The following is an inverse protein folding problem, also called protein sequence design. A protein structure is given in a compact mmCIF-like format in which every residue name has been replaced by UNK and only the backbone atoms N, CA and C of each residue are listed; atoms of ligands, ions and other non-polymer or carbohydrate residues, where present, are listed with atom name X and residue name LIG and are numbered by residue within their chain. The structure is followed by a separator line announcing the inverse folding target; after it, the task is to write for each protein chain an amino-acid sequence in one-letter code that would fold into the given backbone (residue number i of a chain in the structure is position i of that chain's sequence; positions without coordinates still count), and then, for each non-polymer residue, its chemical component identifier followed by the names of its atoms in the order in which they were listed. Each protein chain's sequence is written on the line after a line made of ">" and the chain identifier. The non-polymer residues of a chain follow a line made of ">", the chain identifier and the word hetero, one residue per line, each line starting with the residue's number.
data_IF_507275598369
#
_entry.id   IF_507275598369
#
_cell.length_a   1.000
_cell.length_b   1.000
_cell.length_c   1.000
_cell.angle_alpha   90.00
_cell.angle_beta   90.00
_cell.angle_gamma   90.00
#
_symmetry.space_group_name_H-M   'P 1'
#
loop_
_entity.id
_entity.type
_entity.pdbx_description
1 polymer ?
#
# COMPACT_ATOMS: atom_id res chain seq x y z
N UNK A 1 -9.16 -32.83 -64.82
CA UNK A 1 -10.69 -31.93 -64.88
C UNK A 1 -10.18 -31.02 -63.79
N UNK A 2 -10.67 -29.66 -64.42
CA UNK A 2 -10.58 -28.55 -63.60
C UNK A 2 -12.04 -27.78 -63.60
N UNK A 3 -12.07 -26.95 -62.39
CA UNK A 3 -13.35 -25.81 -62.58
C UNK A 3 -13.01 -24.82 -60.90
N UNK A 4 -13.34 -23.87 -61.26
CA UNK A 4 -13.11 -22.95 -60.06
C UNK A 4 -14.53 -22.52 -60.56
N UNK A 5 -15.00 -21.18 -59.09
CA UNK A 5 -15.87 -20.10 -59.21
C UNK A 5 -17.22 -20.98 -59.62
N UNK A 6 -18.18 -20.53 -58.16
CA UNK A 6 -18.33 -19.03 -57.47
C UNK A 6 -19.51 -18.96 -56.64
N UNK A 7 -19.32 -18.21 -55.45
CA UNK A 7 -20.61 -17.44 -54.56
C UNK A 7 -22.11 -18.02 -54.59
N UNK A 8 -22.66 -17.70 -53.07
CA UNK A 8 -22.08 -16.87 -52.13
C UNK A 8 -23.52 -17.25 -51.47
N UNK A 9 -23.77 -15.82 -50.44
CA UNK A 9 -25.39 -16.10 -49.54
C UNK A 9 -25.17 -14.08 -49.09
N UNK A 10 -26.06 -13.52 -49.01
CA UNK A 10 -26.65 -12.51 -49.28
C UNK A 10 -26.74 -11.58 -47.95
N UNK A 11 -26.68 -10.43 -48.24
CA UNK A 11 -27.16 -9.44 -47.33
C UNK A 11 -25.87 -9.06 -46.66
N UNK A 12 -24.81 -7.98 -47.41
CA UNK A 12 -24.85 -6.28 -47.45
C UNK A 12 -25.79 -5.89 -46.66
N UNK A 13 -24.89 -4.93 -45.20
CA UNK A 13 -25.06 -3.94 -44.79
C UNK A 13 -23.59 -3.19 -43.77
N UNK A 14 -23.48 -2.21 -44.52
CA UNK A 14 -21.97 -1.68 -43.71
C UNK A 14 -23.12 -0.47 -42.55
N UNK A 15 -22.27 0.62 -42.41
CA UNK A 15 -21.68 0.68 -40.88
C UNK A 15 -23.36 0.90 -39.63
N UNK A 16 -22.87 0.33 -38.72
CA UNK A 16 -23.62 1.44 -37.59
C UNK A 16 -22.57 1.83 -36.47
N UNK A 17 -23.17 3.21 -37.16
CA UNK A 17 -22.24 4.46 -36.97
C UNK A 17 -23.39 4.10 -35.61
N UNK A 18 -22.98 3.68 -34.21
CA UNK A 18 -23.10 3.01 -32.81
C UNK A 18 -22.41 4.64 -32.09
N UNK A 19 -22.76 5.52 -32.21
CA UNK A 19 -22.20 6.69 -31.03
C UNK A 19 -21.93 5.98 -29.26
N UNK A 20 -21.09 5.24 -29.28
CA UNK A 20 -20.59 5.19 -28.37
C UNK A 20 -20.58 6.28 -27.41
N UNK A 21 -21.09 6.58 -26.38
CA UNK A 21 -20.63 7.36 -25.21
C UNK A 21 -19.26 7.07 -24.81
N UNK A 22 -18.57 7.80 -25.13
CA UNK A 22 -17.17 7.61 -24.56
C UNK A 22 -16.62 7.81 -22.82
N UNK A 23 -17.77 7.07 -22.22
CA UNK A 23 -17.69 7.17 -20.66
C UNK A 23 -17.66 5.93 -20.05
N UNK A 24 -16.06 5.21 -20.65
CA UNK A 24 -15.68 4.13 -19.69
C UNK A 24 -14.58 4.75 -18.82
N UNK A 25 -15.05 4.97 -17.81
CA UNK A 25 -13.99 4.64 -16.69
C UNK A 25 -13.36 3.21 -16.40
N UNK A 26 -12.79 3.16 -16.92
CA UNK A 26 -12.35 1.39 -16.68
C UNK A 26 -11.82 1.27 -15.29
N UNK A 27 -12.65 0.97 -14.75
CA UNK A 27 -12.02 0.69 -13.34
C UNK A 27 -11.36 -1.24 -13.53
N UNK A 28 -10.09 -1.66 -13.90
CA UNK A 28 -9.49 -2.90 -14.10
C UNK A 28 -9.76 -3.93 -13.17
N UNK A 29 -11.40 -4.21 -12.80
CA UNK A 29 -11.45 -4.98 -11.96
C UNK A 29 -12.52 -5.83 -11.82
N UNK A 30 -13.49 -5.75 -13.04
CA UNK A 30 -14.67 -6.45 -13.19
C UNK A 30 -14.38 -7.58 -14.15
N UNK A 31 -13.38 -8.04 -14.62
CA UNK A 31 -13.49 -9.56 -15.57
C UNK A 31 -14.26 -10.47 -14.50
N UNK A 32 -15.04 -11.18 -15.29
CA UNK A 32 -15.55 -12.43 -15.23
C UNK A 32 -14.72 -13.54 -14.25
N UNK A 33 -15.45 -13.39 -13.20
CA UNK A 33 -14.91 -14.35 -11.81
C UNK A 33 -14.87 -15.71 -12.48
N UNK A 34 -14.11 -16.94 -12.82
CA UNK A 34 -14.69 -18.04 -12.60
C UNK A 34 -15.55 -18.78 -11.75
N UNK A 35 -16.37 -19.75 -12.06
CA UNK A 35 -17.14 -20.84 -11.49
C UNK A 35 -16.62 -21.25 -10.32
N UNK A 36 -16.54 -20.80 -8.98
CA UNK A 36 -16.36 -21.45 -7.74
C UNK A 36 -14.97 -20.91 -7.12
N UNK A 37 -15.02 -19.73 -7.51
CA UNK A 37 -14.25 -18.52 -7.20
C UNK A 37 -14.48 -17.47 -6.30
N UNK A 38 -14.21 -17.02 -5.13
CA UNK A 38 -14.55 -16.20 -4.95
C UNK A 38 -13.89 -14.53 -4.65
N UNK A 39 -14.57 -13.36 -4.89
CA UNK A 39 -13.56 -11.91 -4.98
C UNK A 39 -12.69 -12.46 -3.79
N UNK A 40 -11.59 -12.16 -4.13
CA UNK A 40 -10.56 -12.08 -2.69
C UNK A 40 -10.78 -10.83 -1.49
N UNK A 41 -11.21 -11.09 -0.06
CA UNK A 41 -10.95 -9.86 0.36
C UNK A 41 -9.77 -9.81 0.75
N UNK A 42 -9.07 -8.39 1.27
CA UNK A 42 -9.20 -7.27 2.21
C UNK A 42 -9.36 -5.50 1.03
N UNK A 43 -10.64 -4.91 1.33
CA UNK A 43 -10.66 -4.06 0.51
C UNK A 43 -9.68 -2.66 0.86
N UNK A 44 -9.50 -3.47 1.99
CA UNK A 44 -8.41 -1.96 2.93
C UNK A 44 -6.90 -2.87 3.53
N UNK A 45 -6.11 -2.56 2.91
CA UNK A 45 -4.59 -3.48 3.45
C UNK A 45 -4.24 -2.18 4.99
N UNK A 46 -4.40 -2.21 5.92
CA UNK A 46 -3.75 -2.32 7.04
C UNK A 46 -2.64 -0.72 6.55
N UNK A 47 -2.61 0.40 7.29
CA UNK A 47 -1.74 1.62 6.47
C UNK A 47 -0.19 1.13 7.50
N UNK A 48 0.77 1.18 6.84
CA UNK A 48 1.93 0.89 7.05
C UNK A 48 2.55 1.64 8.21
N UNK A 49 2.39 0.60 9.50
CA UNK A 49 3.05 1.78 10.81
C UNK A 49 4.08 1.68 10.78
N UNK A 50 4.45 3.05 10.89
CA UNK A 50 6.24 3.45 10.88
C UNK A 50 6.59 3.47 12.61
N UNK A 51 5.65 3.06 13.65
CA UNK A 51 6.02 3.99 14.81
C UNK A 51 6.93 2.84 15.55
N UNK A 52 6.79 1.70 15.24
CA UNK A 52 7.51 0.64 16.02
C UNK A 52 9.13 0.49 15.66
N UNK A 53 8.99 1.50 14.41
CA UNK A 53 10.81 1.84 13.66
C UNK A 53 11.27 2.94 14.45
N UNK A 54 10.44 4.28 14.45
CA UNK A 54 10.42 5.12 15.42
C UNK A 54 11.00 4.81 16.85
N UNK A 55 10.66 3.79 17.22
CA UNK A 55 10.69 3.72 18.63
C UNK A 55 12.09 2.50 18.52
N UNK A 56 12.65 2.14 18.02
CA UNK A 56 13.68 1.11 17.81
C UNK A 56 14.46 2.07 17.66
N UNK A 57 14.37 3.19 16.49
CA UNK A 57 15.60 3.95 16.68
C UNK A 57 15.98 4.87 17.92
N UNK A 58 14.76 5.39 18.64
CA UNK A 58 15.18 6.05 19.99
C UNK A 58 15.66 5.11 21.00
N UNK A 59 15.23 3.59 21.27
CA UNK A 59 15.66 2.91 21.88
C UNK A 59 17.46 3.13 21.41
N UNK A 60 17.60 2.66 19.80
CA UNK A 60 18.91 2.96 19.56
C UNK A 60 19.85 4.01 20.21
N UNK A 61 19.00 5.22 19.95
CA UNK A 61 20.08 6.03 20.85
C UNK A 61 20.22 6.22 22.22
N UNK A 62 19.45 5.83 23.09
CA UNK A 62 19.49 6.08 24.52
C UNK A 62 20.37 4.87 24.64
N UNK A 63 19.98 3.36 24.13
CA UNK A 63 21.61 2.44 24.14
C UNK A 63 22.72 3.30 24.28
N UNK A 64 23.11 3.63 23.16
CA UNK A 64 24.12 3.76 22.03
C UNK A 64 24.68 5.03 23.08
N UNK A 65 24.06 5.74 22.97
CA UNK A 65 24.55 7.02 24.39
C UNK A 65 24.85 6.79 25.58
N UNK A 66 24.40 5.82 26.35
CA UNK A 66 24.56 4.84 27.23
C UNK A 66 25.83 4.10 27.25
N UNK A 67 26.01 3.42 26.05
CA UNK A 67 27.23 2.06 25.59
C UNK A 67 28.24 3.16 25.51
N UNK A 68 28.34 4.18 24.75
CA UNK A 68 29.47 5.22 24.35
C UNK A 68 30.26 6.16 25.61
N UNK A 69 29.01 6.36 26.49
CA UNK A 69 28.84 7.61 27.79
C UNK A 69 30.43 7.63 28.95
N UNK A 70 30.96 6.16 28.35
CA UNK A 70 32.13 6.21 29.38
C UNK A 70 33.19 6.57 28.46
N UNK A 71 33.39 7.50 27.47
CA UNK A 71 34.15 8.46 26.95
C UNK A 71 34.16 9.58 27.24
N UNK A 72 34.99 10.60 27.21
CA UNK A 72 34.85 11.55 28.04
C UNK A 72 34.05 12.78 27.41
N UNK A 73 33.40 12.50 26.22
CA UNK A 73 32.67 13.68 25.40
C UNK A 73 30.74 13.42 26.11
N UNK A 74 30.53 13.90 27.57
CA UNK A 74 29.26 13.88 28.01
C UNK A 74 28.65 14.96 27.57
N UNK A 75 28.90 15.99 26.72
CA UNK A 75 27.82 16.85 25.93
C UNK A 75 27.09 16.45 25.07
N UNK A 76 27.39 15.38 24.33
CA UNK A 76 26.60 14.73 23.06
C UNK A 76 26.32 13.44 23.71
N UNK A 77 26.24 13.20 24.49
CA UNK A 77 25.87 11.91 25.23
C UNK A 77 24.72 12.13 25.44
N UNK A 78 24.56 13.24 26.46
CA UNK A 78 23.01 13.71 26.88
C UNK A 78 22.29 13.96 25.96
N UNK A 79 22.57 15.12 24.95
CA UNK A 79 21.71 15.37 23.67
C UNK A 79 21.20 14.09 22.79
N UNK A 80 21.70 13.27 22.74
CA UNK A 80 21.36 11.74 22.10
C UNK A 80 20.55 10.98 22.70
N UNK A 81 20.71 11.11 24.63
CA UNK A 81 20.10 10.11 25.25
C UNK A 81 18.49 10.91 25.07
N UNK A 82 18.60 12.53 25.21
CA UNK A 82 17.53 13.27 25.39
C UNK A 82 16.41 12.84 23.75
N UNK A 83 17.20 13.47 22.92
CA UNK A 83 16.42 13.07 21.55
C UNK A 83 15.63 11.49 21.68
N UNK A 84 16.77 10.65 22.22
CA UNK A 84 16.01 9.23 21.80
C UNK A 84 15.17 8.89 22.68
N UNK A 85 15.09 9.44 23.68
CA UNK A 85 13.29 9.57 25.06
C UNK A 85 12.39 10.41 24.86
N UNK A 86 12.57 12.00 23.98
CA UNK A 86 12.15 12.07 22.92
C UNK A 86 11.11 10.86 22.02
N UNK A 87 11.93 11.03 21.10
CA UNK A 87 11.97 9.68 19.90
C UNK A 87 11.05 8.77 19.98
N UNK A 88 11.29 8.22 21.47
CA UNK A 88 10.85 7.03 22.26
C UNK A 88 9.29 7.09 22.69
N UNK A 89 9.47 8.23 23.61
CA UNK A 89 7.93 8.47 23.89
C UNK A 89 6.38 8.86 23.11
N UNK A 90 7.54 9.60 22.15
CA UNK A 90 6.08 9.85 20.99
C UNK A 90 6.13 8.45 20.00
N UNK A 91 6.89 8.19 19.63
CA UNK A 91 6.85 6.93 19.46
C UNK A 91 5.70 5.32 19.36
N UNK A 92 6.06 5.44 20.93
CA UNK A 92 5.29 4.81 22.39
C UNK A 92 3.69 4.87 22.04
N UNK A 93 3.67 6.40 22.49
CA UNK A 93 1.86 7.15 22.28
C UNK A 93 1.44 7.12 21.23
N UNK A 94 2.57 7.44 19.83
CA UNK A 94 1.66 7.44 18.11
C UNK A 94 1.25 5.85 17.93
N UNK A 95 2.02 4.65 19.12
CA UNK A 95 1.49 3.35 18.68
C UNK A 95 0.70 3.01 19.06
N UNK A 96 0.74 3.11 20.03
CA UNK A 96 -1.15 3.14 21.24
C UNK A 96 -1.68 3.23 20.69
N UNK A 97 -1.95 4.38 20.31
CA UNK A 97 -2.85 5.63 19.57
C UNK A 97 -3.19 4.86 18.27
N UNK A 98 -2.45 4.63 17.46
CA UNK A 98 -2.43 3.64 16.12
C UNK A 98 -3.47 2.04 16.34
N UNK A 99 -2.66 1.01 17.13
CA UNK A 99 -3.58 0.20 17.63
C UNK A 99 -4.93 0.33 17.93
N UNK A 100 -5.02 1.31 18.64
CA UNK A 100 -6.26 1.75 19.08
C UNK A 100 -7.24 2.48 18.74
N UNK A 101 -7.00 2.74 17.45
CA UNK A 101 -7.76 3.42 16.20
C UNK A 101 -8.10 2.57 15.19
N UNK A 102 -7.20 1.69 14.80
CA UNK A 102 -7.47 0.16 14.61
C UNK A 102 -8.70 -0.85 15.28
N UNK A 103 -9.05 -0.61 16.33
CA UNK A 103 -10.55 -1.15 16.96
C UNK A 103 -11.26 -0.47 17.05
N UNK A 104 -11.70 1.19 16.35
CA UNK A 104 -12.63 1.52 16.87
C UNK A 104 -13.91 1.67 15.36
N UNK A 105 -12.55 1.19 14.31
CA UNK A 105 -13.55 0.44 12.72
C UNK A 105 -13.82 -0.68 12.69
#
# INVERSE_FOLDING_TARGET
>A
MSNGSEFGAPGAQAPATGNQPIGENTSPASGNIPPGWHKPLPEHLPKAGYWPAIMALGITFMLWGLAVGFNEVVSTIIILDLIGLILFTLALAGWIGDLRDERKD
#
